data_IF_493963144052
#
_entry.id   IF_493963144052
#
_cell.length_a   1.000
_cell.length_b   1.000
_cell.length_c   1.000
_cell.angle_alpha   90.00
_cell.angle_beta   90.00
_cell.angle_gamma   90.00
#
_symmetry.space_group_name_H-M   'P 1'
#
loop_
_entity.id
_entity.type
_entity.pdbx_description
1 polymer ?
#
# COMPACT_ATOMS: atom_id res chain seq x y z
N UNK A 1 21.92 2.51 -2.84
CA UNK A 1 20.71 2.61 -1.85
C UNK A 1 20.17 1.91 -1.32
N UNK A 2 19.92 2.28 0.16
CA UNK A 2 19.08 1.23 1.19
C UNK A 2 17.57 1.13 1.12
N UNK A 3 17.00 0.28 1.42
CA UNK A 3 15.92 -0.01 1.98
C UNK A 3 15.29 1.07 2.44
N UNK A 4 15.79 1.52 3.24
CA UNK A 4 15.42 3.12 3.90
C UNK A 4 14.80 4.41 3.19
N UNK A 5 16.45 4.61 2.24
CA UNK A 5 15.98 5.47 1.15
C UNK A 5 14.85 5.00 0.36
N UNK A 6 14.98 3.87 -0.18
CA UNK A 6 13.86 3.66 -0.88
C UNK A 6 12.08 4.25 -0.60
N UNK A 7 12.30 3.65 0.66
CA UNK A 7 10.84 4.08 1.42
C UNK A 7 10.57 5.50 1.61
N UNK A 8 11.73 6.44 2.15
CA UNK A 8 11.65 7.38 1.53
C UNK A 8 11.15 8.38 0.71
N UNK A 9 11.61 7.85 -0.19
CA UNK A 9 11.82 8.28 -1.60
C UNK A 9 10.43 8.13 -2.03
N UNK A 10 10.13 6.82 -2.31
CA UNK A 10 8.90 6.39 -2.64
C UNK A 10 7.57 6.62 -2.00
N UNK A 11 7.81 6.01 -0.54
CA UNK A 11 6.39 5.89 -0.14
C UNK A 11 6.41 6.35 1.17
N UNK A 12 7.19 7.28 0.65
CA UNK A 12 6.56 8.23 2.07
C UNK A 12 5.42 9.61 2.02
N UNK A 13 4.14 9.26 2.43
CA UNK A 13 3.22 10.09 2.20
C UNK A 13 2.31 10.91 3.73
N UNK A 14 2.08 12.34 3.63
CA UNK A 14 1.99 12.85 5.52
C UNK A 14 0.30 11.81 5.35
N UNK A 15 0.09 10.77 6.46
CA UNK A 15 -1.41 10.74 7.01
C UNK A 15 -1.93 11.29 7.90
N UNK A 16 -2.85 11.82 7.26
CA UNK A 16 -4.47 12.87 8.66
C UNK A 16 -4.77 12.09 9.26
N UNK A 17 -4.92 10.71 9.78
CA UNK A 17 -5.30 10.12 10.13
C UNK A 17 -4.21 8.90 11.20
N UNK A 18 -3.43 9.10 11.80
CA UNK A 18 -2.62 8.14 11.95
C UNK A 18 -1.91 8.94 13.23
N UNK A 19 -1.33 8.35 14.58
CA UNK A 19 -0.92 8.85 15.21
C UNK A 19 0.98 8.77 15.45
N UNK A 20 0.77 7.75 14.79
CA UNK A 20 2.24 7.02 14.05
C UNK A 20 2.45 6.19 12.90
N UNK A 21 3.03 6.85 11.90
CA UNK A 21 2.55 6.43 10.56
C UNK A 21 4.01 5.91 10.33
N UNK A 22 4.71 6.03 8.97
CA UNK A 22 6.14 5.35 8.26
C UNK A 22 6.85 6.31 8.70
N UNK A 23 7.99 5.27 8.93
CA UNK A 23 9.32 5.52 9.62
C UNK A 23 9.45 5.38 11.51
N UNK A 24 8.66 4.44 11.67
CA UNK A 24 9.07 3.54 13.18
C UNK A 24 8.59 2.44 12.34
N UNK A 25 9.05 1.30 13.57
CA UNK A 25 8.99 -0.18 13.71
C UNK A 25 7.48 -0.66 13.46
N UNK A 26 6.81 0.28 13.77
CA UNK A 26 5.48 0.30 13.21
C UNK A 26 4.24 1.18 13.88
N UNK A 27 3.34 0.98 13.30
CA UNK A 27 1.97 2.19 12.97
C UNK A 27 1.19 2.24 14.53
N UNK A 28 0.99 3.03 14.46
CA UNK A 28 -0.25 3.42 16.17
C UNK A 28 -1.68 3.91 15.21
N UNK A 29 -2.42 3.39 15.74
CA UNK A 29 -3.97 3.68 15.08
C UNK A 29 -4.61 3.58 16.51
N UNK A 30 -5.97 4.73 16.53
CA UNK A 30 -6.46 4.95 17.15
C UNK A 30 -8.08 4.58 16.73
N UNK A 31 -9.17 3.47 16.87
CA UNK A 31 -10.37 3.58 16.96
C UNK A 31 -11.19 4.85 17.39
N UNK A 32 -12.41 4.72 16.74
CA UNK A 32 -13.52 5.57 17.55
C UNK A 32 -14.11 4.39 18.34
N UNK A 33 -14.44 4.91 19.71
CA UNK A 33 -15.28 3.91 20.61
C UNK A 33 -16.94 3.48 19.91
N UNK A 34 -17.24 2.09 20.58
CA UNK A 34 -17.83 1.01 19.47
C UNK A 34 -17.82 1.33 17.90
N UNK A 35 -16.50 1.69 17.92
CA UNK A 35 -16.35 0.52 16.47
C UNK A 35 -15.34 -0.50 16.31
N UNK A 36 -15.62 -1.15 15.33
CA UNK A 36 -14.73 -2.75 14.81
C UNK A 36 -13.65 -2.14 13.67
N UNK A 37 -12.47 -2.52 13.84
CA UNK A 37 -11.57 -2.75 12.90
C UNK A 37 -11.63 -3.85 11.72
N UNK A 38 -12.17 -3.67 10.45
CA UNK A 38 -12.50 -4.57 9.54
C UNK A 38 -10.85 -4.73 8.46
N UNK A 39 -10.43 -5.99 8.47
CA UNK A 39 -8.84 -6.24 8.05
C UNK A 39 -8.89 -6.75 7.19
N UNK A 40 -8.81 -6.86 5.64
CA UNK A 40 -8.20 -7.15 5.24
C UNK A 40 -7.04 -7.05 4.01
N UNK A 41 -6.03 -8.39 3.34
CA UNK A 41 -5.29 -8.52 2.76
C UNK A 41 -5.18 -8.95 1.81
N UNK A 42 -4.67 -8.50 0.38
CA UNK A 42 -4.21 -9.79 -0.70
C UNK A 42 -2.93 -9.50 -0.96
N UNK A 43 -2.56 -10.61 -1.54
CA UNK A 43 -1.26 -10.53 -2.56
C UNK A 43 -1.56 -10.83 -4.14
N UNK A 44 -0.94 -9.48 -4.84
CA UNK A 44 -0.86 -10.24 -6.33
C UNK A 44 0.63 -9.92 -6.32
N UNK A 45 0.39 -11.51 -7.41
CA UNK A 45 1.90 -12.23 -7.88
C UNK A 45 2.06 -11.89 -9.39
N UNK A 46 2.90 -11.70 -9.81
CA UNK A 46 3.76 -11.65 -10.99
C UNK A 46 3.37 -13.43 -11.75
N UNK A 47 2.66 -13.02 -13.14
CA UNK A 47 2.37 -14.02 -13.99
C UNK A 47 1.24 -14.99 -13.73
N UNK A 48 0.57 -14.30 -12.74
CA UNK A 48 -0.73 -14.94 -11.78
C UNK A 48 -1.84 -14.03 -11.42
N UNK A 49 -1.49 -12.82 -10.99
CA UNK A 49 -2.40 -12.06 -10.90
C UNK A 49 -2.31 -10.54 -11.77
N UNK A 50 -1.11 -10.49 -12.21
CA UNK A 50 -1.04 -9.71 -13.39
C UNK A 50 0.67 -10.11 -14.48
N UNK A 51 0.66 -9.40 -15.26
CA UNK A 51 1.86 -9.98 -16.29
C UNK A 51 3.13 -8.98 -15.84
N UNK A 52 4.76 -10.24 -16.69
CA UNK A 52 5.93 -9.34 -16.06
C UNK A 52 5.76 -7.77 -16.51
N UNK A 53 5.52 -7.48 -17.74
CA UNK A 53 5.55 -6.22 -18.42
C UNK A 53 3.98 -4.95 -17.79
N UNK A 54 3.40 -5.56 -16.73
CA UNK A 54 2.84 -4.81 -16.70
C UNK A 54 2.89 -3.44 -16.25
N UNK A 55 1.78 -2.12 -16.73
CA UNK A 55 2.19 -0.38 -16.31
C UNK A 55 2.45 -0.47 -15.16
N UNK A 56 3.43 -0.20 -14.18
CA UNK A 56 3.90 -0.03 -12.96
C UNK A 56 2.46 1.15 -12.12
N UNK A 57 2.13 2.09 -13.22
CA UNK A 57 1.30 2.67 -12.00
C UNK A 57 -0.25 2.03 -12.01
N UNK A 58 -1.14 1.36 -12.84
CA UNK A 58 -1.91 0.52 -13.11
C UNK A 58 -1.90 -0.82 -12.13
N UNK A 59 -0.57 -1.00 -11.84
CA UNK A 59 -0.47 -2.16 -10.83
C UNK A 59 -0.27 -1.24 -9.65
N UNK A 60 0.33 -0.22 -9.40
CA UNK A 60 0.06 0.50 -7.77
C UNK A 60 -1.26 1.14 -7.30
N UNK A 61 -1.85 1.46 -8.48
CA UNK A 61 -3.90 1.40 -8.68
C UNK A 61 -4.35 0.28 -8.00
N UNK A 62 -4.20 -0.56 -8.64
CA UNK A 62 -4.89 -2.46 -8.69
C UNK A 62 -4.77 -2.65 -7.37
N UNK A 63 -3.29 -2.26 -7.03
CA UNK A 63 -2.76 -3.67 -5.68
C UNK A 63 -3.62 -2.56 -4.51
N UNK A 64 -3.73 -1.64 -4.48
CA UNK A 64 -4.58 -0.68 -3.55
C UNK A 64 -6.36 -0.77 -3.76
N UNK A 65 -6.68 -0.88 -4.87
CA UNK A 65 -7.63 -1.09 -5.67
C UNK A 65 -8.79 -2.92 -5.07
N UNK A 66 -7.99 -3.20 -5.29
CA UNK A 66 -8.41 -4.68 -4.62
C UNK A 66 -9.37 -4.38 -3.31
N UNK A 67 -7.92 -4.24 -2.84
CA UNK A 67 -8.34 -4.38 -0.87
C UNK A 67 -9.49 -3.39 -0.65
N UNK A 68 -9.60 -2.29 -0.92
CA UNK A 68 -10.65 -1.13 -1.11
C UNK A 68 -11.88 -1.14 -1.41
N UNK A 69 -12.02 -2.61 -2.79
CA UNK A 69 -13.49 -3.38 -2.84
C UNK A 69 -13.79 -4.05 -1.85
N UNK A 70 -13.02 -4.80 -1.34
CA UNK A 70 -13.38 -5.88 -0.09
C UNK A 70 -13.76 -5.07 1.40
N UNK A 71 -13.24 -3.75 1.76
CA UNK A 71 -13.48 -3.14 2.55
C UNK A 71 -15.05 -2.50 1.98
N UNK A 72 -15.35 -1.95 1.03
CA UNK A 72 -16.44 -1.77 0.36
C UNK A 72 -17.53 -2.83 0.79
N UNK A 73 -17.15 -4.16 0.16
CA UNK A 73 -18.11 -5.48 0.65
C UNK A 73 -18.75 -5.91 1.46
N UNK A 74 -17.53 -4.78 2.30
CA UNK A 74 -17.96 -5.24 3.84
C UNK A 74 -18.42 -3.87 4.58
N UNK A 75 -18.91 -3.51 3.72
CA UNK A 75 -19.72 -1.85 4.10
C UNK A 75 -19.39 -1.21 5.63
N UNK A 76 -17.25 -1.00 5.62
CA UNK A 76 -16.42 -0.29 6.33
C UNK A 76 -16.02 0.81 5.19
N UNK A 77 -15.86 1.68 6.30
CA UNK A 77 -14.67 2.93 5.66
C UNK A 77 -13.31 2.65 5.68
N UNK A 78 -12.67 2.60 4.59
CA UNK A 78 -11.04 2.63 4.50
C UNK A 78 -10.90 3.80 5.07
N UNK A 79 -9.10 2.93 6.05
CA UNK A 79 -8.97 4.28 6.30
C UNK A 79 -7.61 4.39 6.24
N UNK A 80 -6.66 3.15 6.35
CA UNK A 80 -5.49 2.72 6.32
C UNK A 80 -5.24 1.80 5.29
N UNK A 81 -3.80 1.52 4.83
CA UNK A 81 -3.29 0.51 4.15
C UNK A 81 -1.71 0.22 4.37
N UNK A 82 -1.63 -0.79 4.82
CA UNK A 82 0.14 -1.24 4.46
C UNK A 82 0.39 -2.09 3.40
N UNK A 83 1.77 -1.26 2.67
CA UNK A 83 2.59 -2.19 1.95
C UNK A 83 3.44 -3.44 1.70
N UNK A 84 3.02 -4.55 1.71
CA UNK A 84 4.35 -5.13 1.50
C UNK A 84 4.95 -5.62 0.11
N UNK A 85 6.18 -5.28 -0.71
CA UNK A 85 6.00 -5.45 -1.38
C UNK A 85 8.02 -6.09 -1.42
N UNK A 86 8.05 -7.28 -2.90
CA UNK A 86 8.89 -7.92 -2.74
C UNK A 86 9.20 -7.96 -4.76
N UNK A 87 10.81 -7.66 -4.67
CA UNK A 87 10.87 -6.81 -5.91
C UNK A 87 12.09 -7.65 -6.48
N UNK A 88 12.38 -8.00 -8.05
CA UNK A 88 13.34 -8.71 -7.91
C UNK A 88 14.69 -8.21 -8.58
N UNK A 89 14.73 -6.73 -8.25
CA UNK A 89 15.80 -6.34 -8.75
C UNK A 89 15.02 -4.38 -7.94
N UNK A 90 16.08 -3.51 -7.28
CA UNK A 90 16.03 -2.10 -7.20
C UNK A 90 16.10 -1.01 -8.99
N UNK A 91 14.45 -0.86 -9.06
CA UNK A 91 14.26 -0.20 -10.05
C UNK A 91 13.70 1.13 -9.97
N UNK A 92 14.35 2.39 -10.09
CA UNK A 92 13.81 3.91 -9.54
C UNK A 92 12.47 3.94 -10.04
N UNK A 93 12.82 3.73 -11.59
CA UNK A 93 11.86 4.24 -12.58
C UNK A 93 10.51 3.69 -12.20
N UNK A 94 10.59 1.95 -11.81
CA UNK A 94 9.33 1.46 -11.74
C UNK A 94 8.47 1.87 -9.89
N UNK A 95 9.72 1.93 -9.58
CA UNK A 95 9.28 2.10 -7.49
C UNK A 95 8.54 3.48 -8.04
N UNK A 96 8.72 4.76 -8.74
CA UNK A 96 8.12 5.61 -8.66
C UNK A 96 6.81 5.67 -9.22
N UNK A 97 6.83 5.24 -10.32
CA UNK A 97 5.85 4.68 -11.06
C UNK A 97 4.53 3.89 -10.48
N UNK A 98 5.18 2.91 -9.62
CA UNK A 98 3.91 2.27 -8.78
C UNK A 98 3.48 3.07 -7.59
N UNK A 99 4.59 3.77 -7.22
CA UNK A 99 4.28 4.88 -5.94
C UNK A 99 3.41 5.77 -5.99
N UNK A 100 3.08 6.04 -7.64
CA UNK A 100 2.83 7.27 -7.93
C UNK A 100 1.05 6.61 -8.49
N UNK A 101 1.00 5.52 -8.60
CA UNK A 101 -0.45 4.86 -8.88
C UNK A 101 -1.00 4.29 -7.70
N UNK A 102 -0.14 4.01 -6.41
CA UNK A 102 -1.04 3.65 -5.24
C UNK A 102 -1.66 4.72 -4.39
N UNK A 103 -0.81 5.89 -4.66
CA UNK A 103 -1.47 6.99 -3.33
C UNK A 103 -1.88 8.11 -4.23
#
# INVERSE_FOLDING_TARGET
MSEFDLIRQHFTKATQHTNLGIGDDAALLSLSAGTELAVSADMLVADTHFFMDADAYQLGWKSLAVNVSDMAAMGANPKWATLAIALPANDAIWLSQFSNGFF
#
